data_IF_244156841612
#
_entry.id   IF_244156841612
#
_cell.length_a   1.000
_cell.length_b   1.000
_cell.length_c   1.000
_cell.angle_alpha   90.00
_cell.angle_beta   90.00
_cell.angle_gamma   90.00
#
_symmetry.space_group_name_H-M   'P 1'
#
loop_
_entity.id
_entity.type
_entity.pdbx_description
1 polymer ?
#
# COMPACT_ATOMS: atom_id res chain seq x y z
N UNK A 1 35.78 -3.48 -33.34
CA UNK A 1 36.57 -3.49 -34.34
C UNK A 1 38.07 -4.74 -34.30
N UNK A 2 37.31 -5.46 -35.20
CA UNK A 2 38.63 -6.31 -35.97
C UNK A 2 38.41 -7.21 -36.74
N UNK A 3 37.62 -6.36 -37.72
CA UNK A 3 37.42 -6.30 -39.16
C UNK A 3 37.54 -4.99 -39.55
N UNK A 4 38.54 -4.99 -40.49
CA UNK A 4 38.98 -4.05 -41.02
C UNK A 4 40.67 -4.24 -41.14
N UNK A 5 40.97 -3.73 -42.36
CA UNK A 5 41.95 -4.05 -43.39
C UNK A 5 43.17 -4.67 -43.34
N UNK A 6 43.73 -5.29 -43.98
CA UNK A 6 45.30 -5.93 -43.49
C UNK A 6 46.81 -4.84 -43.13
N UNK A 7 46.10 -4.67 -41.75
CA UNK A 7 47.28 -4.11 -41.20
C UNK A 7 48.11 -5.02 -40.62
N UNK A 8 49.45 -4.96 -40.26
CA UNK A 8 50.98 -5.77 -39.61
C UNK A 8 50.58 -5.99 -38.84
N UNK A 9 50.89 -7.02 -38.12
CA UNK A 9 51.03 -7.07 -36.66
C UNK A 9 51.93 -6.35 -35.63
N UNK A 10 53.36 -5.95 -36.66
CA UNK A 10 54.25 -4.96 -35.90
C UNK A 10 53.81 -3.62 -36.06
N UNK A 11 52.67 -2.93 -36.90
CA UNK A 11 52.06 -2.27 -36.67
C UNK A 11 51.06 -1.63 -35.62
N UNK A 12 49.89 -3.22 -35.63
CA UNK A 12 49.16 -3.07 -34.44
C UNK A 12 49.85 -3.00 -33.01
N UNK A 13 50.61 -3.92 -32.96
CA UNK A 13 52.01 -3.43 -31.65
C UNK A 13 52.10 -2.26 -31.08
N UNK A 14 52.55 -1.34 -32.63
CA UNK A 14 52.69 -0.18 -32.48
C UNK A 14 51.63 0.80 -31.86
N UNK A 15 50.45 0.81 -32.94
CA UNK A 15 49.71 1.03 -32.27
C UNK A 15 48.55 1.18 -30.72
N UNK A 16 48.40 -0.13 -30.40
CA UNK A 16 48.38 -0.54 -29.38
C UNK A 16 49.10 -0.79 -27.70
N UNK A 17 50.76 -0.20 -28.19
CA UNK A 17 51.17 -0.53 -27.12
C UNK A 17 51.82 -1.68 -26.46
N UNK A 18 51.72 -2.40 -27.84
CA UNK A 18 52.05 -4.08 -26.72
C UNK A 18 53.33 -4.46 -27.69
N UNK A 19 53.29 -5.90 -27.14
CA UNK A 19 54.34 -6.72 -28.02
C UNK A 19 53.83 -7.17 -29.04
N UNK A 20 54.99 -7.59 -30.48
CA UNK A 20 54.45 -8.48 -31.44
C UNK A 20 54.24 -9.89 -31.15
N UNK A 21 54.32 -9.90 -30.21
CA UNK A 21 54.62 -11.70 -29.73
C UNK A 21 52.63 -11.98 -28.81
N UNK A 22 52.35 -10.84 -28.52
CA UNK A 22 50.95 -11.03 -27.86
C UNK A 22 49.84 -10.63 -28.95
N UNK A 23 50.18 -9.61 -29.75
CA UNK A 23 49.05 -9.46 -30.71
C UNK A 23 49.18 -10.91 -31.94
N UNK A 24 50.19 -11.51 -31.93
CA UNK A 24 50.24 -12.64 -32.46
C UNK A 24 49.14 -14.11 -31.76
N UNK A 25 49.24 -13.80 -30.51
CA UNK A 25 48.53 -14.79 -29.43
C UNK A 25 47.34 -14.60 -29.66
N UNK A 26 46.75 -13.09 -29.54
CA UNK A 26 45.54 -12.89 -29.48
C UNK A 26 45.05 -13.32 -30.96
N UNK A 27 45.44 -12.47 -31.91
CA UNK A 27 44.79 -13.50 -33.10
C UNK A 27 44.75 -15.06 -33.18
N UNK A 28 46.02 -15.88 -32.93
CA UNK A 28 45.61 -17.16 -33.38
C UNK A 28 44.64 -17.99 -31.87
N UNK A 29 44.05 -17.07 -30.66
CA UNK A 29 43.09 -17.18 -30.07
C UNK A 29 41.55 -16.48 -30.56
N UNK A 30 41.29 -15.48 -31.18
CA UNK A 30 40.47 -14.75 -31.25
C UNK A 30 39.13 -15.56 -31.71
N UNK A 31 38.44 -16.48 -31.92
CA UNK A 31 37.36 -17.18 -31.95
C UNK A 31 37.30 -17.77 -30.75
N UNK A 32 38.07 -17.80 -30.12
CA UNK A 32 37.51 -18.70 -28.92
C UNK A 32 37.50 -17.15 -27.42
N UNK A 33 38.30 -16.17 -28.45
CA UNK A 33 38.08 -14.77 -27.11
C UNK A 33 36.76 -14.77 -28.23
N UNK A 34 36.19 -14.42 -28.82
CA UNK A 34 35.08 -13.42 -28.94
C UNK A 34 34.14 -14.35 -28.64
N UNK A 35 33.92 -16.24 -29.04
CA UNK A 35 32.55 -17.16 -28.26
C UNK A 35 32.73 -16.68 -26.78
N UNK A 36 33.87 -16.90 -25.97
CA UNK A 36 33.87 -15.95 -24.60
C UNK A 36 33.08 -14.44 -24.58
N UNK A 37 33.17 -13.91 -25.32
CA UNK A 37 33.12 -12.60 -25.17
C UNK A 37 31.13 -12.44 -25.30
N UNK A 38 31.05 -12.92 -26.36
CA UNK A 38 29.16 -13.18 -26.65
C UNK A 38 28.77 -13.67 -25.91
N UNK A 39 29.13 -14.97 -24.86
CA UNK A 39 29.11 -15.54 -23.78
C UNK A 39 29.00 -14.61 -22.56
N UNK A 40 29.35 -13.67 -22.99
CA UNK A 40 29.77 -12.56 -21.01
C UNK A 40 28.42 -11.53 -21.02
N UNK A 41 27.72 -11.24 -19.89
CA UNK A 41 26.61 -10.20 -19.75
C UNK A 41 27.40 -9.02 -19.75
N UNK A 42 28.37 -8.68 -19.61
CA UNK A 42 29.34 -7.36 -19.38
C UNK A 42 30.30 -7.28 -20.94
N UNK A 43 29.79 -6.47 -21.53
CA UNK A 43 30.75 -6.28 -22.61
C UNK A 43 32.35 -5.72 -22.71
N UNK A 44 32.46 -4.72 -21.04
CA UNK A 44 33.05 -4.12 -20.95
C UNK A 44 34.20 -4.72 -20.45
N UNK A 45 33.90 -6.08 -19.37
CA UNK A 45 34.75 -7.04 -18.80
C UNK A 45 36.03 -7.20 -19.75
N UNK A 46 37.24 -6.63 -19.29
CA UNK A 46 38.40 -7.53 -19.98
C UNK A 46 38.87 -8.64 -19.13
N UNK A 47 38.73 -9.42 -18.14
CA UNK A 47 38.83 -10.57 -17.73
C UNK A 47 38.19 -11.48 -17.03
N UNK A 48 38.51 -12.59 -17.40
CA UNK A 48 36.99 -13.71 -17.27
C UNK A 48 37.92 -13.96 -15.95
N UNK A 49 36.80 -14.08 -15.01
CA UNK A 49 37.02 -14.50 -13.07
C UNK A 49 35.54 -15.41 -12.95
N UNK A 50 35.68 -16.32 -12.43
CA UNK A 50 34.48 -17.71 -11.57
C UNK A 50 34.22 -17.01 -10.36
N UNK A 51 33.19 -17.39 -10.00
CA UNK A 51 32.62 -17.31 -8.51
C UNK A 51 32.70 -18.50 -7.70
N UNK A 52 33.04 -18.86 -6.68
CA UNK A 52 33.98 -19.45 -5.65
C UNK A 52 32.65 -20.96 -5.70
N UNK A 53 31.66 -20.78 -6.05
CA UNK A 53 30.45 -22.43 -6.22
C UNK A 53 30.11 -21.50 -7.66
N UNK A 54 30.20 -22.30 -8.18
CA UNK A 54 30.16 -22.49 -9.72
C UNK A 54 28.41 -23.13 -9.75
N UNK A 55 28.17 -24.54 -8.72
CA UNK A 55 26.65 -25.01 -9.00
C UNK A 55 25.83 -23.99 -8.40
N UNK A 56 26.02 -23.08 -7.32
CA UNK A 56 25.17 -22.19 -6.97
C UNK A 56 24.42 -21.35 -8.07
N UNK A 57 25.91 -20.30 -8.53
CA UNK A 57 25.82 -19.51 -9.65
C UNK A 57 24.94 -19.74 -10.79
N UNK A 58 25.22 -21.64 -11.12
CA UNK A 58 24.16 -21.56 -12.29
C UNK A 58 23.11 -22.12 -12.04
N UNK A 59 22.46 -22.39 -11.17
CA UNK A 59 21.23 -22.64 -10.20
C UNK A 59 20.48 -21.42 -10.47
N UNK A 60 21.45 -20.02 -9.41
CA UNK A 60 20.19 -18.77 -9.77
C UNK A 60 20.48 -18.34 -11.22
N UNK A 61 21.22 -18.74 -12.28
CA UNK A 61 21.18 -17.48 -13.20
C UNK A 61 19.78 -18.89 -14.13
N UNK A 62 19.74 -20.03 -14.07
CA UNK A 62 18.80 -20.66 -14.38
C UNK A 62 17.22 -20.06 -14.15
N UNK A 63 17.21 -19.56 -12.56
CA UNK A 63 16.01 -19.30 -11.84
C UNK A 63 15.65 -17.93 -12.90
N UNK A 64 16.88 -16.81 -12.75
CA UNK A 64 16.69 -15.57 -13.55
C UNK A 64 16.45 -15.30 -15.04
N UNK A 65 16.91 -16.21 -15.54
CA UNK A 65 16.19 -16.26 -16.91
C UNK A 65 14.79 -17.03 -17.42
N UNK A 66 13.88 -17.14 -16.04
CA UNK A 66 12.64 -17.20 -16.02
C UNK A 66 12.12 -15.84 -15.76
N UNK A 67 12.07 -15.02 -16.34
CA UNK A 67 10.08 -13.93 -17.07
C UNK A 67 10.62 -13.28 -15.69
N UNK A 68 10.98 -12.82 -14.58
CA UNK A 68 10.80 -11.70 -13.24
C UNK A 68 12.22 -10.88 -13.48
N UNK A 69 11.93 -9.44 -13.59
CA UNK A 69 12.83 -8.43 -13.08
C UNK A 69 13.55 -8.27 -11.71
N UNK A 70 14.37 -9.12 -11.59
CA UNK A 70 14.27 -9.63 -9.93
C UNK A 70 15.40 -8.46 -9.22
N UNK A 71 14.74 -7.83 -8.42
CA UNK A 71 15.54 -6.90 -7.34
C UNK A 71 16.86 -7.65 -6.29
N UNK A 72 17.66 -6.91 -6.52
CA UNK A 72 18.59 -7.54 -5.08
C UNK A 72 18.29 -8.03 -3.97
N UNK A 73 17.21 -8.00 -3.34
CA UNK A 73 16.37 -8.11 -2.18
C UNK A 73 15.94 -9.79 -2.57
N UNK A 74 15.36 -10.00 -3.55
CA UNK A 74 14.86 -10.73 -4.60
C UNK A 74 16.00 -12.13 -4.95
N UNK A 75 17.22 -11.93 -5.22
CA UNK A 75 18.14 -12.35 -5.48
C UNK A 75 18.99 -13.29 -3.88
N UNK A 76 18.89 -12.03 -3.32
CA UNK A 76 19.29 -12.51 -1.86
C UNK A 76 18.38 -13.39 -1.20
N UNK A 77 17.59 -13.25 -1.00
CA UNK A 77 16.20 -14.44 -0.73
C UNK A 77 16.38 -15.75 -1.55
N UNK A 78 16.64 -15.84 -2.53
CA UNK A 78 16.72 -17.21 -3.52
C UNK A 78 17.95 -17.69 -3.10
N UNK A 79 19.16 -16.88 -3.32
CA UNK A 79 20.36 -17.64 -2.72
C UNK A 79 20.34 -18.21 -1.92
N UNK A 80 19.91 -17.62 -0.54
CA UNK A 80 19.76 -18.43 0.49
C UNK A 80 19.23 -19.39 0.79
N UNK A 81 18.28 -19.45 -0.10
CA UNK A 81 17.07 -21.06 -0.18
C UNK A 81 18.17 -21.79 -1.11
N UNK A 82 18.94 -21.27 -1.65
CA UNK A 82 19.15 -22.72 -2.67
C UNK A 82 20.86 -22.97 -2.45
N UNK A 83 21.37 -22.21 -1.44
CA UNK A 83 22.56 -22.76 -0.47
C UNK A 83 22.51 -24.12 0.41
N UNK A 84 23.97 -23.87 0.62
CA UNK A 84 23.86 -25.41 1.80
C UNK A 84 23.73 -24.63 3.13
N UNK A 85 23.09 -25.41 4.06
CA UNK A 85 23.87 -25.23 5.84
C UNK A 85 24.71 -24.21 5.70
N UNK A 86 26.12 -24.53 5.27
CA UNK A 86 27.46 -24.26 6.00
C UNK A 86 27.84 -23.15 4.95
N UNK A 87 26.87 -22.99 4.17
CA UNK A 87 28.01 -21.93 2.98
C UNK A 87 27.05 -20.51 2.75
N UNK A 88 26.39 -19.73 3.90
CA UNK A 88 25.33 -18.77 3.26
C UNK A 88 26.41 -17.88 2.30
N UNK A 89 25.59 -17.58 1.13
CA UNK A 89 26.16 -16.26 0.20
C UNK A 89 25.86 -14.95 1.33
N UNK A 90 27.49 -14.50 1.47
CA UNK A 90 27.84 -13.31 1.93
C UNK A 90 27.15 -12.04 0.91
N UNK A 91 26.57 -10.82 0.92
CA UNK A 91 26.39 -9.58 0.31
C UNK A 91 27.44 -9.02 -0.98
N UNK A 92 28.37 -9.46 -0.35
CA UNK A 92 29.99 -9.06 -1.26
C UNK A 92 29.60 -10.18 -2.63
N UNK A 93 29.36 -11.95 -2.24
CA UNK A 93 29.15 -12.84 -3.59
C UNK A 93 28.37 -11.99 -4.23
N UNK A 94 27.44 -11.77 -3.80
CA UNK A 94 25.74 -11.40 -4.64
C UNK A 94 26.14 -10.26 -5.74
N UNK A 95 27.18 -9.78 -4.64
CA UNK A 95 27.50 -8.24 -5.49
C UNK A 95 27.74 -8.27 -6.90
N UNK A 96 29.43 -8.67 -6.16
CA UNK A 96 29.95 -9.76 -7.96
C UNK A 96 29.26 -10.35 -8.74
N UNK A 97 28.66 -11.65 -8.11
CA UNK A 97 27.45 -12.31 -9.00
C UNK A 97 26.65 -10.89 -10.05
N UNK A 98 26.16 -10.02 -9.06
CA UNK A 98 25.17 -9.15 -10.06
C UNK A 98 26.11 -8.31 -10.80
N UNK A 99 27.25 -7.89 -10.78
CA UNK A 99 28.59 -7.76 -11.85
C UNK A 99 28.68 -8.35 -12.88
N UNK A 100 28.76 -9.85 -12.68
CA UNK A 100 29.86 -10.92 -13.56
C UNK A 100 28.19 -11.01 -14.50
N UNK A 101 26.84 -10.90 -14.11
CA UNK A 101 26.04 -11.35 -15.05
C UNK A 101 25.09 -10.30 -15.72
N UNK A 102 25.26 -9.57 -15.17
CA UNK A 102 24.80 -7.84 -15.57
C UNK A 102 23.08 -7.65 -14.62
N UNK A 103 23.04 -8.47 -13.64
CA UNK A 103 21.43 -8.54 -12.84
C UNK A 103 22.07 -7.61 -11.69
N UNK A 104 23.12 -6.67 -11.74
CA UNK A 104 22.88 -5.42 -10.78
C UNK A 104 22.13 -4.22 -11.32
N UNK A 105 21.04 -4.39 -11.09
CA UNK A 105 20.13 -3.60 -12.14
C UNK A 105 20.89 -2.77 -12.63
N UNK A 106 20.64 -2.69 -13.99
CA UNK A 106 20.98 -1.80 -15.02
C UNK A 106 20.34 -0.61 -14.53
N UNK A 107 21.07 0.11 -13.56
CA UNK A 107 20.26 2.30 -13.76
C UNK A 107 19.96 1.92 -15.21
N UNK A 108 18.74 2.36 -16.26
CA UNK A 108 18.97 2.46 -17.21
C UNK A 108 20.02 3.43 -17.95
N UNK A 109 20.56 3.02 -18.97
CA UNK A 109 21.52 4.12 -19.83
C UNK A 109 21.35 5.71 -19.40
N UNK A 110 21.61 6.17 -18.25
CA UNK A 110 21.67 7.80 -18.00
C UNK A 110 21.86 7.71 -19.92
N UNK A 111 20.56 8.59 -20.41
CA UNK A 111 20.97 9.24 -22.12
C UNK A 111 21.51 9.50 -21.31
N UNK A 112 22.76 10.09 -22.42
CA UNK A 112 23.37 11.42 -22.78
C UNK A 112 22.68 12.41 -23.67
N UNK A 113 21.77 12.75 -22.66
CA UNK A 113 20.65 13.98 -23.10
C UNK A 113 20.14 14.27 -21.90
N UNK A 114 19.98 15.61 -21.37
CA UNK A 114 19.31 16.16 -20.76
C UNK A 114 18.30 16.21 -21.32
N UNK A 115 17.41 15.31 -21.32
CA UNK A 115 15.80 15.27 -21.95
C UNK A 115 15.45 16.00 -20.46
N UNK A 116 14.89 17.42 -20.27
CA UNK A 116 14.46 17.99 -18.97
C UNK A 116 13.60 16.85 -18.45
N UNK A 117 13.34 16.57 -17.22
CA UNK A 117 11.94 15.91 -16.88
C UNK A 117 11.47 17.16 -17.54
N UNK A 118 9.97 16.84 -17.54
CA UNK A 118 8.90 18.12 -18.15
C UNK A 118 8.60 18.52 -16.85
N UNK A 119 8.99 19.53 -17.13
CA UNK A 119 8.39 20.94 -16.23
C UNK A 119 7.17 21.02 -15.64
N UNK A 120 6.83 20.24 -14.48
CA UNK A 120 5.72 20.27 -13.87
C UNK A 120 4.15 20.80 -14.58
N UNK A 121 4.37 21.88 -15.35
CA UNK A 121 3.69 23.07 -16.46
C UNK A 121 3.54 21.99 -17.42
N UNK A 122 4.76 21.30 -18.64
CA UNK A 122 4.34 20.43 -19.21
C UNK A 122 3.38 19.46 -19.30
N UNK A 123 4.00 18.37 -18.18
CA UNK A 123 3.82 17.52 -17.30
C UNK A 123 1.92 17.58 -17.11
N UNK A 124 1.33 18.48 -16.67
CA UNK A 124 0.29 19.13 -16.12
C UNK A 124 -0.42 19.50 -17.25
N UNK A 125 0.00 19.90 -18.16
CA UNK A 125 -0.71 20.42 -19.59
C UNK A 125 -0.32 19.73 -20.79
N UNK A 126 0.15 18.69 -20.88
CA UNK A 126 0.31 17.95 -22.27
C UNK A 126 0.00 16.42 -21.72
N UNK A 127 0.45 16.03 -20.56
CA UNK A 127 1.11 14.55 -20.06
C UNK A 127 0.14 14.32 -19.71
N UNK A 128 -0.58 15.00 -18.35
CA UNK A 128 -1.96 14.03 -17.61
C UNK A 128 -2.65 14.43 -18.34
N UNK A 129 -3.17 15.08 -18.78
CA UNK A 129 -4.79 14.98 -19.87
C UNK A 129 -4.44 13.91 -20.99
N UNK A 130 -3.46 13.70 -21.47
CA UNK A 130 -3.23 12.74 -22.48
C UNK A 130 -3.25 11.55 -22.07
N UNK A 131 -2.69 11.11 -20.33
CA UNK A 131 -3.23 9.57 -19.84
C UNK A 131 -4.56 9.52 -19.42
N UNK A 132 -5.24 10.85 -18.80
CA UNK A 132 -6.22 10.80 -18.26
C UNK A 132 -7.93 10.34 -19.00
N UNK A 133 -7.39 11.04 -20.39
CA UNK A 133 -8.51 10.54 -21.78
C UNK A 133 -8.80 9.08 -21.82
N UNK A 134 -7.95 8.16 -21.75
CA UNK A 134 -8.08 6.67 -21.64
C UNK A 134 -8.68 6.57 -20.89
N UNK A 135 -8.82 6.76 -19.78
CA UNK A 135 -9.57 6.57 -18.26
C UNK A 135 -10.77 7.10 -17.67
N UNK A 136 -11.58 6.61 -17.46
CA UNK A 136 -13.01 6.98 -16.59
C UNK A 136 -12.57 7.41 -15.06
N UNK A 137 -13.14 8.27 -14.61
CA UNK A 137 -12.83 8.31 -12.86
C UNK A 137 -12.68 7.25 -12.02
N UNK A 138 -13.31 6.46 -12.31
CA UNK A 138 -13.59 4.91 -11.54
C UNK A 138 -12.24 4.26 -11.89
N UNK A 139 -11.73 4.55 -12.74
CA UNK A 139 -10.18 3.42 -12.97
C UNK A 139 -8.97 4.59 -13.19
N UNK A 140 -9.14 5.87 -12.57
CA UNK A 140 -7.82 6.80 -11.86
C UNK A 140 -7.68 6.62 -10.15
N UNK A 141 -6.74 5.57 -10.25
CA UNK A 141 -6.31 5.49 -8.63
C UNK A 141 -5.48 6.27 -8.35
N UNK A 142 -4.96 6.36 -6.36
CA UNK A 142 -4.09 7.40 -6.72
C UNK A 142 -3.27 6.34 -5.10
N UNK A 143 -2.37 6.39 -4.85
CA UNK A 143 -2.04 5.61 -3.89
C UNK A 143 -0.97 6.51 -3.07
N UNK A 144 -0.91 6.43 -1.67
CA UNK A 144 0.06 6.97 -1.25
C UNK A 144 0.54 6.65 0.43
N UNK A 145 1.19 6.64 0.94
CA UNK A 145 1.41 6.38 2.79
C UNK A 145 0.88 7.74 3.27
N UNK A 146 0.77 7.51 4.59
CA UNK A 146 0.09 8.21 5.93
C UNK A 146 0.50 7.58 7.26
N UNK A 147 1.17 8.30 7.88
CA UNK A 147 2.05 7.86 8.88
C UNK A 147 0.66 8.29 10.60
N UNK A 148 0.12 7.50 11.25
CA UNK A 148 -0.68 7.95 12.20
C UNK A 148 -0.03 7.59 13.64
N UNK A 149 -0.36 7.91 14.94
CA UNK A 149 0.60 8.25 16.43
C UNK A 149 -0.28 6.81 16.85
N UNK A 150 0.10 6.01 17.41
CA UNK A 150 0.11 4.85 18.08
C UNK A 150 -0.15 5.56 19.85
N UNK A 151 -1.79 5.73 20.40
CA UNK A 151 -0.92 5.99 22.00
C UNK A 151 -0.11 5.29 22.33
N UNK A 152 0.74 5.87 22.93
CA UNK A 152 1.62 5.85 23.84
C UNK A 152 1.46 4.46 25.12
N UNK A 153 1.70 3.85 25.08
CA UNK A 153 1.68 3.11 26.54
C UNK A 153 2.29 3.79 27.63
N UNK A 154 1.96 3.18 29.11
CA UNK A 154 2.55 3.99 29.96
C UNK A 154 4.10 4.19 30.27
N UNK A 155 4.77 5.17 30.12
CA UNK A 155 6.20 5.16 29.72
C UNK A 155 7.22 4.79 31.38
N UNK A 156 7.50 3.57 30.70
CA UNK A 156 9.19 3.17 31.56
C UNK A 156 9.92 4.36 31.39
N UNK A 157 10.96 5.23 32.02
CA UNK A 157 12.04 5.52 31.82
C UNK A 157 13.11 5.33 30.53
N UNK A 158 13.32 6.47 29.39
CA UNK A 158 14.14 6.16 28.64
C UNK A 158 13.88 5.77 27.24
N UNK A 159 13.87 6.48 26.39
CA UNK A 159 14.15 6.79 25.21
C UNK A 159 12.99 6.29 23.53
N UNK A 160 13.48 6.91 23.00
CA UNK A 160 12.93 6.85 21.65
C UNK A 160 10.98 7.76 21.24
N UNK A 161 10.76 8.72 20.30
CA UNK A 161 9.50 9.47 19.99
C UNK A 161 8.15 7.97 19.35
N UNK A 162 7.53 8.32 20.05
CA UNK A 162 6.25 7.21 20.02
C UNK A 162 5.96 6.38 18.40
N UNK A 163 5.75 5.08 18.51
CA UNK A 163 5.48 4.16 18.13
C UNK A 163 4.27 4.64 16.89
N UNK A 164 5.15 4.49 15.40
CA UNK A 164 4.08 5.40 14.44
C UNK A 164 3.75 4.07 13.50
N UNK A 165 2.34 3.96 12.91
CA UNK A 165 1.74 3.14 11.87
C UNK A 165 1.97 4.07 10.44
N UNK A 166 2.67 3.19 9.68
CA UNK A 166 2.31 3.50 8.86
C UNK A 166 1.32 3.33 7.46
N UNK A 167 0.31 3.98 7.04
CA UNK A 167 -0.67 3.45 6.32
C UNK A 167 -0.57 3.49 4.86
N UNK A 168 -0.80 2.57 4.74
CA UNK A 168 -0.71 2.78 2.06
C UNK A 168 -2.42 3.10 2.17
N UNK A 169 -2.64 4.11 1.62
CA UNK A 169 -4.05 4.44 1.48
C UNK A 169 -3.85 4.01 0.09
N UNK A 170 -5.27 3.53 -0.87
CA UNK A 170 -5.62 3.96 -2.21
C UNK A 170 -6.70 3.88 -2.40
N UNK A 171 -7.34 5.04 -3.42
CA UNK A 171 -8.62 5.08 -3.78
C UNK A 171 -8.64 6.06 -5.28
N UNK A 172 -9.89 5.51 -5.78
CA UNK A 172 -10.19 6.37 -7.05
C UNK A 172 -10.99 7.59 -6.98
N UNK A 173 -10.50 8.48 -8.78
CA UNK A 173 -10.77 9.40 -8.55
C UNK A 173 -12.43 9.70 -8.69
N UNK A 174 -13.36 8.88 -8.72
CA UNK A 174 -14.55 8.53 -8.18
C UNK A 174 -15.28 8.70 -6.41
N UNK A 175 -14.20 8.38 -5.96
CA UNK A 175 -14.29 8.00 -4.60
C UNK A 175 -15.51 6.79 -4.74
N UNK A 176 -15.93 6.32 -5.19
CA UNK A 176 -16.81 4.58 -5.51
C UNK A 176 -15.44 3.74 -4.87
N UNK A 177 -14.52 3.25 -5.47
CA UNK A 177 -13.78 2.33 -4.55
C UNK A 177 -12.87 2.93 -3.75
N UNK A 178 -12.50 2.63 -2.47
CA UNK A 178 -11.45 2.13 -1.54
C UNK A 178 -10.87 1.28 -1.01
N UNK A 179 -9.42 0.92 -1.58
CA UNK A 179 -9.14 -0.05 -1.31
C UNK A 179 -8.93 -0.46 0.08
N UNK A 180 -8.66 -2.00 0.60
CA UNK A 180 -8.53 -1.84 2.14
C UNK A 180 -7.51 -1.62 2.73
N UNK A 181 -7.31 -1.26 3.92
CA UNK A 181 -5.85 -0.41 4.14
C UNK A 181 -4.77 -1.11 4.39
N UNK A 182 -3.30 -0.76 4.52
CA UNK A 182 -2.28 -1.81 4.77
C UNK A 182 -1.29 -0.89 5.55
N UNK A 183 -1.14 -1.23 6.65
CA UNK A 183 -0.80 -1.13 7.82
C UNK A 183 0.84 -1.57 8.42
N UNK A 184 1.75 -0.96 8.19
CA UNK A 184 3.06 -1.14 8.51
C UNK A 184 3.71 -0.82 9.88
N UNK A 185 3.97 -1.53 10.73
CA UNK A 185 4.50 -1.14 11.84
C UNK A 185 6.26 -1.80 12.34
N UNK A 186 6.47 -1.78 13.42
CA UNK A 186 7.94 -2.39 13.34
C UNK A 186 7.76 -3.79 14.01
N UNK A 187 7.31 -4.23 14.50
CA UNK A 187 6.95 -5.55 15.16
C UNK A 187 6.39 -6.43 13.93
N UNK A 188 7.11 -7.77 13.22
CA UNK A 188 6.58 -9.02 12.84
C UNK A 188 5.34 -9.76 13.15
N UNK A 189 5.51 -9.69 14.38
CA UNK A 189 4.47 -10.38 15.17
C UNK A 189 3.69 -9.96 16.47
N UNK A 190 3.20 -8.58 16.48
CA UNK A 190 2.53 -8.73 17.85
C UNK A 190 2.12 -9.12 18.84
N UNK A 191 1.87 -9.34 19.83
CA UNK A 191 1.23 -10.17 20.68
C UNK A 191 -0.09 -9.77 20.64
N UNK A 192 -0.38 -8.97 20.38
CA UNK A 192 -2.17 -8.90 19.79
C UNK A 192 -2.84 -9.39 18.74
N UNK A 193 -1.89 -9.65 17.94
CA UNK A 193 -2.67 -10.13 16.41
C UNK A 193 -2.15 -12.06 16.78
N UNK A 194 -2.02 -12.05 17.79
CA UNK A 194 -2.18 -13.72 17.80
C UNK A 194 -3.48 -14.41 17.76
N UNK A 195 -4.02 -15.54 17.17
CA UNK A 195 -4.95 -16.31 17.39
C UNK A 195 -6.08 -15.51 16.32
N UNK A 196 -5.66 -13.92 15.73
CA UNK A 196 -6.60 -13.68 14.73
C UNK A 196 -5.87 -13.90 13.38
N UNK A 197 -7.41 -13.98 12.67
CA UNK A 197 -7.48 -14.45 11.54
C UNK A 197 -6.72 -13.91 10.14
N UNK A 198 -5.69 -12.96 10.31
CA UNK A 198 -5.17 -12.21 9.74
C UNK A 198 -5.85 -11.96 8.01
N UNK A 199 -6.20 -12.98 7.16
CA UNK A 199 -6.45 -12.97 5.68
C UNK A 199 -7.83 -12.50 5.67
N UNK A 200 -9.00 -12.81 6.86
CA UNK A 200 -9.94 -11.99 6.60
C UNK A 200 -10.28 -10.92 7.29
N UNK A 201 -9.58 -9.96 7.97
CA UNK A 201 -9.23 -8.75 8.23
C UNK A 201 -9.90 -7.81 6.90
N UNK A 202 -10.58 -6.78 7.33
CA UNK A 202 -10.85 -5.65 6.18
C UNK A 202 -9.57 -4.70 6.31
N UNK A 203 -8.40 -4.99 6.77
CA UNK A 203 -7.00 -4.19 6.58
C UNK A 203 -6.12 -5.31 6.75
N UNK A 204 -4.77 -5.09 5.79
CA UNK A 204 -4.01 -5.81 5.97
C UNK A 204 -2.24 -5.24 7.26
N UNK A 205 -2.19 -6.43 7.69
CA UNK A 205 -0.85 -5.72 8.04
C UNK A 205 0.79 -6.30 8.08
N UNK A 206 1.72 -5.69 7.63
CA UNK A 206 2.86 -5.53 7.88
C UNK A 206 4.05 -5.47 8.40
N UNK A 207 5.01 -6.10 8.82
CA UNK A 207 6.55 -5.03 9.47
C UNK A 207 7.46 -4.56 8.66
N UNK A 208 7.91 -3.54 9.02
CA UNK A 208 8.75 -2.69 7.73
C UNK A 208 9.63 -2.00 8.98
N UNK A 209 10.90 -1.93 8.71
CA UNK A 209 11.96 -1.26 9.26
C UNK A 209 11.85 0.27 9.31
N UNK A 210 11.80 0.74 10.83
CA UNK A 210 11.22 1.37 11.29
C UNK A 210 9.37 2.23 10.82
N UNK A 211 8.97 1.39 11.28
CA UNK A 211 7.46 1.19 10.56
C UNK A 211 7.27 2.16 9.15
N UNK A 212 8.50 1.64 8.24
CA UNK A 212 8.18 2.22 6.81
C UNK A 212 7.71 1.40 5.81
N UNK A 213 6.62 2.06 5.07
CA UNK A 213 6.93 1.37 3.59
C UNK A 213 8.60 1.03 2.99
N UNK A 214 8.17 -0.25 3.03
CA UNK A 214 9.78 -0.75 1.51
C UNK A 214 9.40 -1.08 0.14
N UNK A 215 10.18 -1.31 -0.38
CA UNK A 215 9.97 -1.39 -1.63
C UNK A 215 9.59 -2.86 -1.87
N UNK A 216 10.03 -4.13 -1.37
CA UNK A 216 9.34 -5.06 -1.44
C UNK A 216 8.06 -5.09 -0.93
N UNK A 217 7.56 -4.39 0.59
CA UNK A 217 6.40 -4.18 0.77
C UNK A 217 5.40 -3.83 -0.02
N UNK A 218 5.94 -2.75 -0.91
CA UNK A 218 4.82 -1.89 -1.88
C UNK A 218 4.91 -2.96 -3.23
N UNK A 219 5.95 -3.36 -3.32
CA UNK A 219 5.74 -4.44 -4.46
C UNK A 219 4.30 -5.62 -4.38
N UNK A 220 4.61 -6.35 -2.58
CA UNK A 220 3.78 -7.18 -2.87
C UNK A 220 2.20 -6.54 -2.90
N UNK A 221 2.48 -5.89 -2.42
CA UNK A 221 0.89 -5.40 -2.17
C UNK A 221 0.28 -4.57 -3.39
N UNK A 222 1.02 -4.07 -4.56
CA UNK A 222 0.76 -4.02 -6.01
C UNK A 222 0.60 -5.17 -6.41
N UNK A 223 1.16 -6.83 -6.69
CA UNK A 223 0.47 -7.39 -7.30
C UNK A 223 -0.30 -8.00 -6.77
N UNK A 224 -0.65 -7.73 -5.50
CA UNK A 224 -1.99 -8.21 -5.26
C UNK A 224 -3.13 -7.42 -5.71
N UNK A 225 -2.97 -6.29 -5.67
CA UNK A 225 -3.62 -5.35 -6.19
C UNK A 225 -3.83 -5.67 -7.72
N UNK A 226 -2.71 -5.34 -8.32
CA UNK A 226 -3.13 -5.66 -9.95
C UNK A 226 -3.89 -7.20 -9.97
N UNK A 227 -3.78 -8.19 -9.32
CA UNK A 227 -4.55 -9.45 -9.51
C UNK A 227 -5.94 -9.05 -9.00
N UNK A 228 -6.39 -8.21 -7.92
CA UNK A 228 -7.47 -7.99 -7.77
C UNK A 228 -8.12 -7.32 -8.91
N UNK A 229 -7.31 -6.12 -9.57
CA UNK A 229 -8.17 -5.47 -10.54
C UNK A 229 -8.70 -6.68 -11.91
N UNK A 230 -7.29 -7.50 -12.20
CA UNK A 230 -7.73 -8.67 -13.19
C UNK A 230 -8.73 -9.56 -12.69
N UNK A 231 -9.00 -9.83 -11.67
CA UNK A 231 -10.45 -10.83 -11.28
C UNK A 231 -11.52 -9.68 -11.34
N UNK A 232 -11.96 -8.61 -10.99
CA UNK A 232 -12.72 -7.52 -11.67
C UNK A 232 -12.71 -7.48 -13.22
N UNK A 233 -11.55 -7.80 -14.30
CA UNK A 233 -11.53 -7.29 -15.52
C UNK A 233 -11.60 -5.70 -15.65
N UNK A 234 -11.05 -5.01 -14.69
CA UNK A 234 -10.24 -3.66 -14.52
C UNK A 234 -9.13 -3.84 -15.27
N UNK A 235 -8.84 -2.29 -15.91
CA UNK A 235 -7.53 -1.79 -16.20
C UNK A 235 -7.46 -0.60 -15.96
N UNK A 236 -6.43 -0.53 -14.83
CA UNK A 236 -6.54 0.77 -13.73
C UNK A 236 -5.51 1.81 -14.04
N UNK A 237 -5.12 3.26 -13.80
CA UNK A 237 -4.40 4.08 -13.73
C UNK A 237 -4.05 3.78 -12.32
N UNK A 238 -2.56 3.95 -12.05
CA UNK A 238 -1.93 4.00 -10.74
C UNK A 238 -1.21 5.48 -10.31
N UNK A 239 -1.80 6.13 -9.85
CA UNK A 239 -1.11 7.35 -9.46
C UNK A 239 -0.18 7.77 -8.45
N UNK A 240 0.86 7.55 -8.38
CA UNK A 240 2.18 7.54 -7.29
C UNK A 240 3.14 8.58 -7.03
N UNK A 241 3.36 8.73 -5.90
CA UNK A 241 4.58 9.74 -5.52
C UNK A 241 5.69 9.39 -6.51
N UNK A 242 6.68 9.65 -6.76
CA UNK A 242 8.47 9.23 -7.42
C UNK A 242 8.87 9.29 -5.89
N UNK A 243 9.15 7.78 -5.31
CA UNK A 243 9.90 7.59 -3.66
C UNK A 243 10.53 6.34 -3.91
N UNK A 244 11.85 5.99 -3.26
CA UNK A 244 12.57 4.79 -3.39
C UNK A 244 11.54 3.24 -3.02
N UNK A 245 10.44 3.59 -2.16
CA UNK A 245 9.51 2.65 -1.48
C UNK A 245 8.52 2.06 -2.69
N UNK A 246 8.63 2.52 -4.36
CA UNK A 246 7.93 2.92 -5.14
C UNK A 246 8.53 2.67 -6.64
N UNK A 247 9.30 0.93 -6.39
CA UNK A 247 9.73 0.46 -7.75
C UNK A 247 8.69 0.87 -8.69
N UNK A 248 9.08 0.69 -10.08
CA UNK A 248 7.75 0.89 -11.02
C UNK A 248 8.55 -1.01 -11.39
N UNK A 249 6.84 -1.71 -12.07
CA UNK A 249 6.95 -2.85 -11.91
C UNK A 249 5.98 -2.73 -13.29
N UNK A 250 6.02 -4.02 -14.48
CA UNK A 250 5.03 -3.83 -15.21
C UNK A 250 4.33 -5.15 -15.14
N UNK A 251 2.84 -4.44 -15.57
CA UNK A 251 1.99 -5.21 -14.33
C UNK A 251 0.71 -5.61 -15.60
N UNK A 252 -0.02 -6.18 -15.65
CA UNK A 252 -1.11 -6.82 -16.60
C UNK A 252 -2.50 -5.60 -16.51
N UNK A 253 -2.54 -4.94 -15.53
CA UNK A 253 -3.85 -4.30 -15.30
C UNK A 253 -3.84 -3.24 -14.98
N UNK A 254 -2.65 -2.79 -14.02
CA UNK A 254 -2.08 -1.99 -13.35
C UNK A 254 -1.39 -0.93 -13.76
N UNK A 255 -1.31 0.24 -14.45
CA UNK A 255 -0.70 1.61 -15.49
C UNK A 255 -0.36 2.32 -14.32
N UNK A 256 1.12 2.26 -14.10
CA UNK A 256 1.90 2.82 -12.51
C UNK A 256 2.53 4.43 -13.63
N UNK A 257 2.01 5.36 -13.50
CA UNK A 257 2.22 6.94 -13.22
C UNK A 257 3.17 7.74 -12.04
N UNK A 258 4.02 7.90 -12.52
CA UNK A 258 4.98 8.66 -11.32
C UNK A 258 4.24 10.02 -11.08
N UNK A 259 3.93 10.78 -10.38
CA UNK A 259 3.49 12.30 -10.55
C UNK A 259 4.86 13.11 -10.39
N UNK A 260 5.53 14.22 -10.85
CA UNK A 260 6.36 14.79 -10.50
C UNK A 260 6.14 15.67 -9.06
N UNK A 261 7.19 15.72 -8.61
CA UNK A 261 7.41 16.33 -7.33
C UNK A 261 6.82 17.57 -7.48
N UNK A 262 7.42 18.63 -8.58
CA UNK A 262 7.03 19.91 -8.58
C UNK A 262 5.75 20.38 -9.27
N UNK A 263 4.79 19.68 -9.40
CA UNK A 263 3.64 19.63 -9.77
C UNK A 263 3.09 20.55 -9.01
N UNK A 264 2.10 22.20 -9.01
CA UNK A 264 0.99 22.55 -8.15
C UNK A 264 0.19 21.68 -7.81
N UNK A 265 0.19 20.93 -8.81
CA UNK A 265 -1.38 19.10 -8.17
C UNK A 265 -0.72 18.47 -7.01
N UNK A 266 -0.51 19.47 -6.35
CA UNK A 266 -0.49 18.29 -4.84
C UNK A 266 -1.24 16.93 -5.06
N UNK A 267 -0.55 15.34 -4.38
CA UNK A 267 -1.29 14.20 -4.39
C UNK A 267 -2.49 14.46 -3.65
N UNK A 268 -3.47 13.59 -4.56
CA UNK A 268 -4.83 13.51 -4.44
C UNK A 268 -4.90 13.49 -2.81
N UNK A 269 -4.61 12.92 -1.91
CA UNK A 269 -4.28 12.00 -0.79
C UNK A 269 -3.55 13.40 0.03
N UNK A 270 -2.71 14.11 -0.19
CA UNK A 270 -1.99 15.20 0.59
C UNK A 270 -3.28 16.06 0.52
N UNK A 271 -3.86 16.71 -0.49
CA UNK A 271 -5.15 17.19 -0.84
C UNK A 271 -6.31 17.25 0.16
N UNK A 272 -6.40 16.03 1.44
CA UNK A 272 -7.59 16.06 2.43
C UNK A 272 -7.48 14.79 2.95
N UNK A 273 -7.76 13.87 1.85
CA UNK A 273 -8.07 12.90 2.23
C UNK A 273 -7.48 12.08 3.28
N UNK A 274 -6.63 11.73 3.47
CA UNK A 274 -5.15 11.45 4.59
C UNK A 274 -5.36 12.45 5.93
N UNK A 275 -5.96 13.60 5.40
CA UNK A 275 -6.36 14.51 6.88
C UNK A 275 -8.04 13.89 7.37
N UNK A 276 -8.59 13.90 6.75
CA UNK A 276 -9.99 13.53 7.15
C UNK A 276 -9.36 12.18 7.46
N UNK A 277 -9.16 11.07 7.43
CA UNK A 277 -8.99 9.46 8.03
C UNK A 277 -8.46 9.90 9.53
N UNK A 278 -7.20 11.15 9.01
CA UNK A 278 -6.31 11.03 10.82
C UNK A 278 -7.67 11.94 11.79
N UNK A 279 -8.72 12.50 11.25
CA UNK A 279 -9.15 13.23 11.93
C UNK A 279 -10.57 12.94 12.42
N UNK A 280 -11.37 10.99 11.38
CA UNK A 280 -12.12 10.63 11.93
C UNK A 280 -11.34 9.35 13.26
N UNK A 281 -10.06 8.79 12.76
CA UNK A 281 -9.15 8.30 13.25
C UNK A 281 -9.05 8.52 14.76
N UNK A 282 -8.89 10.20 14.85
CA UNK A 282 -8.72 10.93 16.64
C UNK A 282 -10.18 10.95 16.94
N UNK A 283 -11.18 10.88 16.25
CA UNK A 283 -12.75 10.89 16.93
C UNK A 283 -12.82 10.10 18.01
N UNK A 284 -12.96 8.44 16.97
CA UNK A 284 -12.58 6.98 17.78
C UNK A 284 -11.75 7.11 18.88
N UNK A 285 -10.33 7.50 18.96
CA UNK A 285 -9.71 7.37 19.70
C UNK A 285 -9.77 8.30 21.24
N UNK A 286 -10.66 9.66 21.01
CA UNK A 286 -11.12 9.97 21.88
C UNK A 286 -12.32 9.77 22.38
N UNK A 287 -13.54 9.11 21.84
CA UNK A 287 -14.67 8.23 22.25
C UNK A 287 -14.27 6.49 22.98
N UNK A 288 -13.25 6.10 22.88
CA UNK A 288 -12.46 4.93 23.47
C UNK A 288 -12.32 5.23 24.64
N UNK A 289 -11.25 6.47 25.17
CA UNK A 289 -11.26 6.87 26.43
C UNK A 289 -12.09 6.93 27.26
N UNK A 290 -13.46 7.37 27.38
CA UNK A 290 -14.48 7.16 28.43
C UNK A 290 -15.52 5.92 28.74
N UNK A 291 -15.33 4.81 27.22
CA UNK A 291 -16.17 3.92 27.48
C UNK A 291 -15.49 2.76 28.27
N UNK A 292 -14.13 2.89 28.41
CA UNK A 292 -13.17 1.99 28.71
C UNK A 292 -12.01 2.66 30.50
N UNK A 293 -13.18 3.33 31.12
CA UNK A 293 -12.47 3.92 32.24
C UNK A 293 -11.94 2.55 32.96
N UNK A 294 -11.01 2.08 33.10
CA UNK A 294 -10.92 0.53 33.24
C UNK A 294 -9.67 -0.22 32.72
N UNK A 295 -9.85 -0.30 31.58
CA UNK A 295 -9.41 -1.11 30.63
C UNK A 295 -7.75 -0.90 29.73
N UNK A 296 -7.39 0.76 29.60
CA UNK A 296 -5.81 1.04 29.48
C UNK A 296 -6.13 0.90 28.50
N UNK A 297 -4.98 1.84 27.12
CA UNK A 297 -4.95 1.97 26.07
C UNK A 297 -5.04 1.23 25.08
N UNK A 298 -5.65 1.78 24.40
CA UNK A 298 -6.26 0.47 22.94
C UNK A 298 -5.03 -0.20 22.23
N UNK A 299 -5.33 -1.39 22.35
CA UNK A 299 -4.16 -2.61 21.41
C UNK A 299 -4.03 -1.60 19.84
N UNK A 300 -2.93 -2.48 19.24
CA UNK A 300 -2.92 -1.86 17.91
C UNK A 300 -3.77 -2.97 16.98
N UNK A 301 -4.44 -3.57 17.87
CA UNK A 301 -5.32 -4.85 17.27
C UNK A 301 -6.77 -3.85 17.07
N UNK A 302 -7.17 -3.13 18.01
CA UNK A 302 -7.95 -1.97 18.56
C UNK A 302 -7.90 -0.84 17.62
N UNK A 303 -6.50 -0.58 17.51
CA UNK A 303 -6.26 0.65 16.68
C UNK A 303 -6.65 0.67 15.21
N UNK A 304 -5.86 -0.81 14.64
CA UNK A 304 -6.51 -1.13 13.03
C UNK A 304 -7.66 -1.35 12.93
N UNK A 305 -8.76 -2.10 13.86
CA UNK A 305 -10.09 -1.83 13.76
C UNK A 305 -10.50 -0.26 13.80
N UNK A 306 -10.17 0.80 14.49
CA UNK A 306 -10.18 1.91 14.71
C UNK A 306 -10.31 2.56 13.41
N UNK A 307 -9.01 2.42 12.31
CA UNK A 307 -8.66 2.92 11.46
C UNK A 307 -9.42 2.56 10.21
N UNK A 308 -9.51 0.75 9.99
CA UNK A 308 -10.50 0.65 8.96
C UNK A 308 -11.91 1.62 9.00
N UNK A 309 -12.38 1.60 10.32
CA UNK A 309 -13.56 2.70 10.42
C UNK A 309 -13.50 3.89 9.81
N UNK A 310 -12.59 4.31 10.41
CA UNK A 310 -11.97 5.87 9.71
C UNK A 310 -11.77 5.63 8.56
N UNK A 311 -11.62 4.91 7.64
CA UNK A 311 -11.45 5.09 6.61
C UNK A 311 -12.90 4.85 5.35
N UNK A 312 -13.29 4.24 6.15
CA UNK A 312 -14.86 3.20 5.68
C UNK A 312 -15.47 5.21 5.89
N UNK A 313 -15.54 5.81 7.05
CA UNK A 313 -16.03 7.13 7.34
C UNK A 313 -15.35 8.42 5.81
N UNK A 314 -14.21 7.73 5.54
CA UNK A 314 -14.04 8.92 4.46
C UNK A 314 -15.30 9.20 3.77
N UNK A 315 -15.23 10.40 2.95
CA UNK A 315 -17.13 10.69 2.09
C UNK A 315 -16.37 10.23 0.72
N UNK A 316 -17.14 9.64 -0.24
CA UNK A 316 -16.96 9.11 -1.38
C UNK A 316 -16.68 10.70 -2.31
N UNK A 317 -17.23 11.61 -1.89
CA UNK A 317 -17.38 12.85 -2.39
C UNK A 317 -16.42 13.92 -2.05
N UNK A 318 -15.98 13.77 -0.80
CA UNK A 318 -14.22 14.30 -0.26
C UNK A 318 -13.07 13.75 -1.29
N UNK A 319 -13.45 12.48 -1.97
CA UNK A 319 -12.33 12.09 -2.22
C UNK A 319 -12.01 12.60 -3.84
N UNK A 320 -13.37 12.23 -4.33
CA UNK A 320 -13.45 13.24 -5.66
C UNK A 320 -13.38 14.54 -5.67
N UNK A 321 -13.73 15.01 -5.04
CA UNK A 321 -12.84 16.57 -4.49
C UNK A 321 -11.75 16.79 -4.76
N UNK A 322 -11.05 15.80 -4.00
CA UNK A 322 -9.60 15.87 -3.88
C UNK A 322 -8.89 15.48 -5.29
N UNK A 323 -9.30 14.91 -5.99
CA UNK A 323 -9.35 14.31 -7.02
C UNK A 323 -8.79 15.25 -8.23
N UNK A 324 -10.37 16.20 -8.12
CA UNK A 324 -10.74 17.18 -8.66
C UNK A 324 -9.81 18.52 -8.34
N UNK A 325 -9.75 19.02 -7.18
CA UNK A 325 -8.80 19.97 -6.55
C UNK A 325 -6.91 19.47 -7.58
N UNK A 326 -6.45 18.78 -7.63
CA UNK A 326 -5.22 18.11 -8.01
C UNK A 326 -5.48 17.80 -9.50
N UNK A 327 -6.64 18.28 -9.98
CA UNK A 327 -6.76 18.03 -11.71
C UNK A 327 -6.51 16.80 -12.23
N UNK A 328 -6.88 15.79 -11.17
CA UNK A 328 -7.14 14.37 -11.70
C UNK A 328 -8.28 13.92 -12.15
N UNK A 329 -8.69 14.91 -13.10
CA UNK A 329 -10.14 14.67 -13.40
C UNK A 329 -10.04 14.56 -15.01
N UNK A 330 -11.05 14.10 -15.72
CA UNK A 330 -11.09 14.09 -17.34
C UNK A 330 -11.81 15.73 -18.12
N UNK A 331 -12.50 15.86 -16.95
CA UNK A 331 -13.18 17.73 -17.44
C UNK A 331 -12.46 18.55 -17.34
N UNK A 332 -10.92 18.54 -16.10
CA UNK A 332 -10.54 19.55 -15.65
C UNK A 332 -9.98 20.70 -16.57
N UNK A 333 -10.42 20.82 -18.15
CA UNK A 333 -10.01 21.46 -19.30
C UNK A 333 -11.37 22.36 -19.58
N UNK A 334 -12.13 22.73 -18.41
CA UNK A 334 -13.30 23.63 -18.62
C UNK A 334 -13.80 24.21 -17.70
N UNK A 335 -13.39 24.15 -16.63
CA UNK A 335 -14.09 24.53 -15.29
C UNK A 335 -13.01 25.40 -14.58
N UNK A 336 -11.97 26.23 -15.34
CA UNK A 336 -10.89 26.95 -14.79
C UNK A 336 -11.51 28.40 -14.19
N UNK A 337 -12.64 28.37 -14.39
CA UNK A 337 -13.32 30.07 -14.45
C UNK A 337 -14.60 29.71 -13.92
N UNK A 338 -14.89 30.56 -12.49
CA UNK A 338 -16.32 30.36 -11.43
C UNK A 338 -16.18 28.85 -10.59
N UNK A 339 -16.20 29.37 -9.34
CA UNK A 339 -16.84 30.05 -8.31
C UNK A 339 -15.60 30.11 -7.26
N UNK A 340 -15.49 31.59 -6.96
CA UNK A 340 -14.96 32.05 -5.71
C UNK A 340 -16.82 32.72 -4.66
N UNK A 341 -17.22 32.01 -4.20
CA UNK A 341 -18.66 32.09 -3.16
C UNK A 341 -19.01 31.40 -2.58
N UNK A 342 -18.76 31.44 -1.10
CA UNK A 342 -19.58 30.46 0.01
C UNK A 342 -21.02 31.38 -0.09
N UNK A 343 -21.55 30.49 0.04
CA UNK A 343 -22.69 30.36 1.63
C UNK A 343 -23.28 29.03 2.03
N UNK A 344 -23.40 29.04 3.21
CA UNK A 344 -23.81 29.08 4.57
C UNK A 344 -24.93 28.18 4.67
N UNK A 345 -25.55 27.47 6.03
CA UNK A 345 -26.07 26.43 6.48
C UNK A 345 -27.55 27.14 6.76
N UNK A 346 -28.72 26.57 6.30
CA UNK A 346 -29.49 26.61 7.37
C UNK A 346 -29.93 25.02 8.28
N UNK A 347 -30.31 24.82 9.06
CA UNK A 347 -31.36 25.06 9.68
C UNK A 347 -32.54 24.48 10.34
N UNK A 348 -32.56 23.46 11.37
CA UNK A 348 -33.55 22.22 11.36
C UNK A 348 -34.46 22.79 12.19
N UNK A 349 -35.73 23.06 11.83
CA UNK A 349 -37.52 23.06 12.93
C UNK A 349 -38.74 22.55 11.77
N UNK A 350 -38.80 21.09 12.64
CA UNK A 350 -40.17 20.86 12.78
C UNK A 350 -41.43 20.73 11.99
N UNK A 351 -41.81 19.82 12.11
CA UNK A 351 -43.63 19.71 11.52
C UNK A 351 -44.13 18.31 13.00
N UNK A 352 -44.84 19.56 13.01
CA UNK A 352 -46.23 19.05 14.15
C UNK A 352 -47.19 17.81 13.20
N UNK A 353 -47.24 16.99 14.12
CA UNK A 353 -49.12 16.76 13.59
C UNK A 353 -50.01 16.37 14.29
N UNK A 354 -50.74 16.65 14.82
CA UNK A 354 -52.57 16.88 15.60
C UNK A 354 -52.91 15.50 15.40
N UNK A 355 -53.81 15.17 16.45
CA UNK A 355 -55.06 14.19 16.92
C UNK A 355 -55.27 13.36 18.10
N UNK A 356 -55.62 14.48 18.24
CA UNK A 356 -57.18 14.33 19.89
C UNK A 356 -57.00 13.41 20.63
N UNK A 357 -57.22 13.87 21.79
CA UNK A 357 -57.86 13.68 23.11
C UNK A 357 -59.46 12.94 22.49
N UNK A 358 -60.26 11.63 22.99
CA UNK A 358 -61.45 10.94 23.15
C UNK A 358 -61.59 10.48 24.67
N UNK A 359 -61.93 10.94 25.81
CA UNK A 359 -62.40 10.32 27.06
C UNK A 359 -63.27 9.30 26.89
N UNK A 360 -63.49 8.14 27.42
CA UNK A 360 -64.68 7.99 27.47
C UNK A 360 -64.54 7.04 28.83
N UNK A 361 -65.50 7.15 30.10
CA UNK A 361 -65.27 6.46 31.20
C UNK A 361 -66.09 4.95 30.94
N UNK A 362 -66.01 4.32 32.67
CA UNK A 362 -66.88 2.99 32.84
C UNK A 362 -67.34 1.96 31.80
N UNK A 363 -66.83 1.13 32.36
CA UNK A 363 -67.66 -0.33 33.02
C UNK A 363 -66.58 -1.40 33.40
N UNK A 364 -67.67 -1.65 34.72
CA UNK A 364 -66.72 -3.04 35.75
C UNK A 364 -67.30 -3.97 35.62
N UNK A 365 -66.49 -5.41 35.35
CA UNK A 365 -66.80 -6.29 35.16
C UNK A 365 -66.12 -7.56 35.32
N UNK A 366 -65.63 -8.03 36.75
CA UNK A 366 -65.11 -9.04 37.23
C UNK A 366 -65.75 -10.32 36.79
N UNK A 367 -64.70 -11.10 36.36
CA UNK A 367 -64.68 -12.67 35.91
C UNK A 367 -63.38 -13.35 35.82
N UNK A 368 -63.29 -14.37 36.85
CA UNK A 368 -62.47 -14.98 37.69
C UNK A 368 -61.99 -15.55 36.43
N UNK A 369 -60.83 -16.11 35.71
CA UNK A 369 -60.55 -17.25 35.26
C UNK A 369 -58.93 -17.20 35.34
N UNK A 370 -58.54 -17.99 36.21
CA UNK A 370 -57.25 -18.86 36.29
C UNK A 370 -56.44 -19.16 35.49
N UNK A 371 -55.24 -18.93 34.56
CA UNK A 371 -53.94 -19.43 34.37
C UNK A 371 -53.26 -18.30 34.53
N UNK A 372 -52.83 -18.02 35.83
CA UNK A 372 -51.65 -17.17 35.81
C UNK A 372 -50.45 -18.13 35.75
N UNK A 373 -49.67 -18.01 34.52
CA UNK A 373 -48.67 -18.57 34.28
C UNK A 373 -47.87 -17.38 34.17
N UNK A 374 -46.80 -17.30 35.36
CA UNK A 374 -46.08 -16.07 35.89
C UNK A 374 -45.36 -15.57 34.49
N UNK A 375 -45.35 -14.17 34.30
CA UNK A 375 -45.20 -13.94 32.79
C UNK A 375 -43.36 -14.07 33.55
N UNK A 376 -42.56 -14.66 32.67
CA UNK A 376 -40.96 -15.03 32.81
C UNK A 376 -40.47 -13.65 33.29
N UNK A 377 -40.12 -13.22 34.07
CA UNK A 377 -39.92 -11.88 34.42
C UNK A 377 -38.42 -11.88 33.95
N UNK A 378 -38.83 -10.22 33.25
CA UNK A 378 -38.06 -10.03 31.56
C UNK A 378 -36.91 -9.47 32.44
N UNK A 379 -35.53 -9.86 32.20
CA UNK A 379 -34.30 -9.80 32.30
C UNK A 379 -34.51 -8.18 32.41
N UNK A 380 -33.62 -7.93 33.48
CA UNK A 380 -32.99 -6.57 33.46
C UNK A 380 -32.51 -5.77 32.85
N UNK A 381 -32.60 -4.42 32.16
CA UNK A 381 -31.94 -3.72 30.90
C UNK A 381 -30.17 -4.05 30.90
N UNK A 382 -30.11 -4.19 30.02
CA UNK A 382 -28.26 -4.52 30.08
C UNK A 382 -27.12 -2.92 30.55
N UNK A 383 -27.18 -2.67 31.14
CA UNK A 383 -25.96 -1.76 31.73
C UNK A 383 -24.58 -1.52 30.46
N UNK A 384 -24.62 -0.01 30.20
CA UNK A 384 -23.69 0.25 28.84
C UNK A 384 -22.25 -0.65 28.94
N UNK A 385 -22.11 -0.98 30.02
CA UNK A 385 -20.60 -2.00 30.48
C UNK A 385 -20.49 -3.21 29.84
N UNK A 386 -21.97 -3.86 30.13
CA UNK A 386 -22.32 -5.26 29.66
C UNK A 386 -22.27 -5.49 27.86
N UNK A 387 -23.34 -4.23 27.53
CA UNK A 387 -23.29 -4.17 26.10
C UNK A 387 -22.05 -4.09 25.74
N UNK A 388 -20.99 -3.37 25.81
CA UNK A 388 -19.30 -3.04 25.34
C UNK A 388 -18.59 -4.39 25.98
N UNK A 389 -19.11 -4.96 27.12
CA UNK A 389 -18.53 -6.31 26.91
C UNK A 389 -19.08 -7.62 26.04
N UNK A 390 -20.22 -7.33 25.43
CA UNK A 390 -20.76 -8.13 24.50
C UNK A 390 -20.47 -7.95 23.09
N UNK A 391 -20.14 -6.90 23.17
CA UNK A 391 -19.39 -6.20 21.49
C UNK A 391 -18.21 -6.98 21.59
N UNK A 392 -17.44 -6.48 22.42
CA UNK A 392 -15.86 -7.03 22.63
C UNK A 392 -15.81 -8.47 22.11
N UNK A 393 -16.69 -9.04 22.72
CA UNK A 393 -16.51 -10.54 23.14
C UNK A 393 -17.22 -10.94 21.32
N UNK A 394 -18.39 -10.11 20.78
CA UNK A 394 -18.32 -10.64 19.16
C UNK A 394 -17.19 -10.59 18.69
N UNK A 395 -16.80 -9.20 18.70
CA UNK A 395 -15.50 -8.38 18.07
C UNK A 395 -14.41 -10.18 18.02
N UNK A 396 -14.12 -10.22 19.43
CA UNK A 396 -13.11 -11.45 19.51
C UNK A 396 -13.63 -12.71 18.79
N UNK A 397 -14.67 -13.01 18.58
CA UNK A 397 -15.37 -13.97 18.13
C UNK A 397 -15.21 -13.89 16.43
N UNK A 398 -15.40 -13.01 15.72
CA UNK A 398 -15.10 -12.29 14.60
C UNK A 398 -13.93 -12.62 14.00
N UNK A 399 -12.74 -11.77 15.34
CA UNK A 399 -11.70 -11.99 15.16
C UNK A 399 -10.59 -13.35 14.48
N UNK A 400 -11.64 -14.41 15.40
CA UNK A 400 -10.61 -15.29 15.52
C UNK A 400 -11.27 -16.66 14.34
N UNK A 401 -12.35 -15.94 14.02
CA UNK A 401 -13.04 -17.08 12.50
C UNK A 401 -12.99 -16.16 11.21
N UNK A 402 -13.31 -17.63 10.65
CA UNK A 402 -12.94 -17.19 9.15
C UNK A 402 -13.89 -16.16 8.63
N UNK A 403 -13.94 -14.80 8.45
CA UNK A 403 -15.25 -14.54 8.62
C UNK A 403 -15.76 -13.46 7.42
N UNK A 404 -16.21 -13.02 6.30
CA UNK A 404 -16.55 -12.14 5.25
C UNK A 404 -15.95 -10.59 6.22
N UNK A 405 -15.85 -10.13 4.80
CA UNK A 405 -15.37 -8.68 5.20
C UNK A 405 -16.32 -7.79 5.17
N UNK A 406 -17.77 -8.11 4.54
CA UNK A 406 -19.08 -7.46 4.94
C UNK A 406 -19.81 -7.43 6.10
N UNK A 407 -19.29 -8.87 6.97
CA UNK A 407 -19.48 -9.25 8.51
C UNK A 407 -19.10 -7.89 9.50
N UNK A 408 -17.92 -8.08 8.86
CA UNK A 408 -16.66 -6.85 9.92
C UNK A 408 -17.59 -5.57 9.71
N UNK A 409 -17.89 -5.09 8.62
CA UNK A 409 -18.30 -3.81 8.00
C UNK A 409 -20.22 -3.62 8.67
N UNK A 410 -20.95 -4.89 9.00
CA UNK A 410 -22.11 -4.79 9.73
C UNK A 410 -21.76 -4.75 11.21
N UNK A 411 -20.80 -4.84 11.77
CA UNK A 411 -20.22 -5.66 13.23
C UNK A 411 -19.85 -3.45 13.43
N UNK A 412 -18.95 -3.02 12.69
CA UNK A 412 -19.01 -1.32 12.61
C UNK A 412 -19.80 -0.29 13.04
N UNK A 413 -21.04 -0.96 11.96
CA UNK A 413 -22.14 -0.09 11.79
C UNK A 413 -23.03 -0.17 12.87
N UNK A 414 -23.08 -1.49 13.85
CA UNK A 414 -23.55 -1.88 15.01
C UNK A 414 -22.88 -1.01 16.17
N UNK A 415 -21.36 -1.33 15.95
CA UNK A 415 -20.28 -0.74 17.27
C UNK A 415 -20.67 1.17 17.05
N UNK A 416 -21.21 1.39 16.05
CA UNK A 416 -20.86 3.22 15.86
C UNK A 416 -22.80 3.47 16.14
N UNK A 417 -23.61 2.52 16.31
CA UNK A 417 -25.01 2.87 16.27
C UNK A 417 -24.89 2.48 18.06
N UNK A 418 -24.82 1.89 18.57
CA UNK A 418 -24.35 1.58 20.08
C UNK A 418 -23.66 3.01 20.30
N UNK A 419 -22.71 3.39 20.81
CA UNK A 419 -21.96 4.59 20.69
C UNK A 419 -22.97 5.85 20.78
N UNK A 420 -24.00 6.28 19.40
CA UNK A 420 -24.76 6.54 19.45
C UNK A 420 -25.77 7.05 20.59
N UNK A 421 -26.44 5.70 20.79
CA UNK A 421 -27.28 5.84 22.07
C UNK A 421 -26.59 5.93 23.26
N UNK A 422 -25.72 5.59 23.98
CA UNK A 422 -25.05 5.80 24.80
C UNK A 422 -24.49 7.14 25.16
N UNK A 423 -24.51 8.21 24.04
CA UNK A 423 -23.61 9.41 23.94
C UNK A 423 -24.99 10.46 24.01
N UNK A 424 -26.19 10.03 24.41
CA UNK A 424 -27.50 11.06 24.34
C UNK A 424 -28.05 10.46 25.85
#
# INVERSE_FOLDING_TARGET
MLEGPKVSQSELAKRFGVSQPQICRIIKNKERILSEWHRNGDPERKRKREGKDAALEAALLRWVEGDLPVGRPLLQLRARHLARPDAEPGGGWLARLGARHGLAGKKPPAEKGDAEQPTAEHWAGAVLPGLLRSYGPAEIFACGETAVPLPAGDRGKGESPGERLTLLLCANASGSEKVPLRAVGDSPRPRCLRGVNLEQMPWSYRAGSLAGLTAPLFAEWLQEFNEGMRRQGKSVLLLLAKHEAHPYLQLSNVRMVFVPPATALAQPLDRGIAGDLKGHYRRRLLRWLPAERGAGQPSLLDVLHMLAQAWGDVQPGLIAGCFRAAGFTPDAGAEAVSLTSAPGLPGREQLERDGDLAEADGDEGMAEGKDAGEPAAVPPCPSEREVWRSLATLRRYLECQATSPDLFQAFYELEDAVHMVSAG
#
